data_IF_548053988206
#
_entry.id   IF_548053988206
#
_cell.length_a   1.000
_cell.length_b   1.000
_cell.length_c   1.000
_cell.angle_alpha   90.00
_cell.angle_beta   90.00
_cell.angle_gamma   90.00
#
_symmetry.space_group_name_H-M   'P 1'
#
loop_
_entity.id
_entity.type
_entity.pdbx_description
1 polymer ?
#
# COMPACT_ATOMS: atom_id res chain seq x y z
N UNK A 1 27.64 -25.38 -8.06
CA UNK A 1 26.83 -25.99 -6.65
C UNK A 1 27.32 -27.73 -6.22
N UNK A 2 28.58 -27.99 -5.95
CA UNK A 2 28.84 -29.97 -5.99
C UNK A 2 27.75 -30.32 -5.23
N UNK A 3 27.12 -31.17 -5.69
CA UNK A 3 26.70 -32.64 -5.43
C UNK A 3 25.01 -33.27 -4.70
N UNK A 4 24.41 -32.72 -4.25
CA UNK A 4 23.41 -32.54 -3.94
C UNK A 4 21.87 -31.67 -3.94
N UNK A 5 20.89 -32.50 -4.40
CA UNK A 5 20.19 -31.79 -4.25
C UNK A 5 19.14 -30.71 -2.95
N UNK A 6 19.96 -29.69 -2.47
CA UNK A 6 19.32 -29.06 -1.49
C UNK A 6 18.04 -28.22 -1.49
N UNK A 7 17.61 -28.29 -0.05
CA UNK A 7 16.23 -27.79 0.24
C UNK A 7 16.48 -26.13 0.88
N UNK A 8 15.99 -25.44 0.29
CA UNK A 8 15.84 -23.83 0.49
C UNK A 8 14.37 -23.59 0.79
N UNK A 9 14.20 -22.60 1.66
CA UNK A 9 13.43 -22.36 2.30
C UNK A 9 13.14 -21.02 1.11
N UNK A 10 12.24 -20.61 0.42
CA UNK A 10 12.20 -19.15 0.14
C UNK A 10 10.21 -18.84 0.48
N UNK A 11 9.97 -19.11 1.44
CA UNK A 11 8.49 -18.70 2.06
C UNK A 11 8.80 -17.42 2.69
N UNK A 12 9.47 -16.52 2.53
CA UNK A 12 9.47 -15.21 3.25
C UNK A 12 9.61 -14.07 2.23
N UNK A 13 9.87 -14.61 0.96
CA UNK A 13 9.71 -14.24 -0.19
C UNK A 13 8.58 -14.41 -0.92
N UNK A 14 8.44 -15.81 -1.22
CA UNK A 14 7.64 -16.41 -2.47
C UNK A 14 6.47 -16.78 -1.91
N UNK A 15 6.41 -16.13 -0.61
CA UNK A 15 5.20 -17.01 0.30
C UNK A 15 4.38 -18.40 0.25
N UNK A 16 5.16 -19.65 -0.40
CA UNK A 16 5.16 -20.74 -0.54
C UNK A 16 5.78 -21.51 1.07
N UNK A 17 4.47 -21.98 1.62
CA UNK A 17 5.47 -22.87 2.47
C UNK A 17 6.27 -24.42 2.80
N UNK A 18 6.15 -24.66 1.18
CA UNK A 18 7.06 -25.75 0.73
C UNK A 18 8.51 -25.21 0.95
N UNK A 19 9.23 -25.95 0.94
CA UNK A 19 10.65 -25.50 0.64
C UNK A 19 10.60 -26.04 -0.59
N UNK A 20 12.04 -25.63 -1.44
CA UNK A 20 11.79 -26.25 -2.85
C UNK A 20 13.66 -26.79 -2.92
N UNK A 21 13.09 -27.77 -3.86
CA UNK A 21 14.50 -28.37 -3.88
C UNK A 21 15.38 -27.81 -5.09
N UNK A 22 16.90 -27.43 -4.48
CA UNK A 22 17.25 -26.82 -5.60
C UNK A 22 18.96 -27.62 -5.83
N UNK A 23 19.23 -27.33 -7.02
CA UNK A 23 20.39 -28.56 -7.74
C UNK A 23 21.39 -27.40 -8.30
N UNK A 24 22.75 -27.68 -8.80
CA UNK A 24 23.52 -26.70 -9.48
C UNK A 24 23.05 -26.44 -10.69
N UNK A 25 23.47 -25.44 -10.49
CA UNK A 25 22.68 -23.94 -11.67
C UNK A 25 21.31 -23.34 -11.66
N UNK A 26 21.03 -24.03 -10.40
CA UNK A 26 19.42 -22.85 -10.43
C UNK A 26 19.51 -21.48 -9.36
N UNK A 27 19.20 -20.82 -10.27
CA UNK A 27 19.20 -19.57 -9.04
C UNK A 27 18.27 -19.79 -7.95
N UNK A 28 19.02 -19.03 -6.95
CA UNK A 28 18.86 -18.60 -5.50
C UNK A 28 18.61 -17.59 -5.22
N UNK A 29 17.23 -16.84 -4.34
CA UNK A 29 16.92 -15.83 -4.38
C UNK A 29 17.72 -15.06 -2.59
N UNK A 30 17.93 -13.87 -3.01
CA UNK A 30 18.51 -13.29 -2.20
C UNK A 30 17.80 -12.89 -1.04
N UNK A 31 18.03 -13.58 0.71
CA UNK A 31 17.22 -13.68 1.70
C UNK A 31 16.45 -14.92 1.76
N UNK A 32 16.45 -16.11 1.19
CA UNK A 32 16.44 -17.31 1.14
C UNK A 32 17.02 -17.87 2.52
N UNK A 33 16.71 -19.11 3.19
CA UNK A 33 17.16 -19.60 4.35
C UNK A 33 17.41 -20.82 3.81
N UNK A 34 18.88 -21.41 4.12
CA UNK A 34 19.29 -22.83 4.01
C UNK A 34 18.96 -23.68 4.88
N UNK A 35 18.16 -24.47 4.81
CA UNK A 35 17.50 -25.63 5.99
C UNK A 35 18.41 -26.85 5.90
N UNK A 36 19.50 -27.14 5.32
CA UNK A 36 20.47 -28.33 5.27
C UNK A 36 22.14 -28.14 5.39
N UNK A 37 22.50 -29.24 4.92
CA UNK A 37 24.15 -28.34 4.76
C UNK A 37 25.13 -27.53 4.35
N UNK A 38 26.15 -26.90 4.65
CA UNK A 38 26.56 -25.98 4.05
C UNK A 38 26.81 -25.70 2.39
N UNK A 39 25.96 -24.61 1.84
CA UNK A 39 26.33 -24.46 0.33
C UNK A 39 27.29 -23.49 0.24
N UNK A 40 27.63 -23.66 -1.29
CA UNK A 40 28.31 -22.31 -1.95
C UNK A 40 27.66 -22.05 -3.30
N UNK A 41 27.44 -20.69 -3.26
CA UNK A 41 26.54 -20.27 -3.72
C UNK A 41 27.60 -19.17 -4.55
N UNK A 42 26.92 -18.96 -5.75
CA UNK A 42 28.02 -17.86 -6.61
C UNK A 42 27.25 -16.60 -7.25
N UNK A 43 27.47 -15.66 -6.78
CA UNK A 43 27.39 -13.88 -6.57
C UNK A 43 26.89 -13.62 -7.74
N UNK A 44 26.14 -13.23 -8.25
CA UNK A 44 25.13 -13.01 -9.79
C UNK A 44 24.95 -11.58 -9.74
N UNK A 45 24.01 -10.91 -8.78
CA UNK A 45 23.69 -9.80 -8.31
C UNK A 45 23.89 -9.13 -7.22
N UNK A 46 24.76 -8.18 -6.69
CA UNK A 46 24.88 -7.42 -5.62
C UNK A 46 23.57 -5.78 -5.40
N UNK A 47 24.11 -5.61 -4.10
CA UNK A 47 23.34 -4.08 -3.95
C UNK A 47 22.08 -4.05 -4.54
N UNK A 48 21.59 -2.54 -5.30
CA UNK A 48 20.36 -2.56 -5.97
C UNK A 48 19.98 -3.48 -7.27
N UNK A 49 20.56 -4.64 -7.40
CA UNK A 49 20.41 -5.66 -8.74
C UNK A 49 19.54 -6.58 -7.84
N UNK A 50 19.89 -6.81 -6.33
CA UNK A 50 19.11 -7.83 -5.60
C UNK A 50 17.74 -8.06 -5.84
N UNK A 51 17.07 -8.98 -5.63
CA UNK A 51 15.74 -8.91 -5.94
C UNK A 51 14.84 -8.48 -4.73
N UNK A 52 15.78 -8.31 -3.57
CA UNK A 52 14.74 -7.90 -1.89
C UNK A 52 15.30 -6.18 -2.20
N UNK A 53 15.81 -5.75 -3.30
CA UNK A 53 15.95 -4.20 -3.30
C UNK A 53 15.30 -3.73 -4.11
N UNK A 54 14.89 -4.51 -5.32
CA UNK A 54 14.00 -4.31 -6.31
C UNK A 54 12.06 -3.99 -6.06
N UNK A 55 11.96 -5.55 -4.44
CA UNK A 55 10.98 -5.52 -3.81
C UNK A 55 10.79 -4.01 -2.95
N UNK A 56 11.76 -3.22 -2.42
CA UNK A 56 12.13 -2.41 -1.99
C UNK A 56 12.01 -1.04 -2.20
N UNK A 57 12.31 -0.85 -3.51
CA UNK A 57 12.10 0.61 -4.55
C UNK A 57 10.79 0.21 -5.17
N UNK A 58 10.31 -0.70 -5.26
CA UNK A 58 9.04 -0.98 -5.64
C UNK A 58 7.92 -0.68 -5.13
N UNK A 59 7.71 -1.22 -3.17
CA UNK A 59 7.46 -0.73 -2.26
C UNK A 59 7.35 0.93 -2.12
N UNK A 60 8.77 1.20 -2.42
CA UNK A 60 8.79 2.86 -1.91
C UNK A 60 8.03 3.73 -2.68
N UNK A 61 8.04 3.47 -4.22
CA UNK A 61 7.73 4.17 -5.61
C UNK A 61 5.71 3.79 -4.90
N UNK A 62 5.15 3.00 -4.68
CA UNK A 62 3.94 2.80 -4.93
C UNK A 62 3.56 3.84 -3.16
N UNK A 63 4.62 3.91 -2.27
CA UNK A 63 4.20 4.51 -0.87
C UNK A 63 4.13 6.16 -0.98
N UNK A 64 5.04 6.50 -2.52
CA UNK A 64 4.89 7.71 -2.42
C UNK A 64 4.00 8.60 -3.54
N UNK A 65 3.35 7.87 -3.92
CA UNK A 65 1.95 8.27 -4.91
C UNK A 65 1.45 8.71 -4.26
N UNK A 66 0.83 9.65 -4.99
CA UNK A 66 -0.60 10.72 -4.60
C UNK A 66 -1.74 10.39 -5.04
N UNK A 67 -2.88 10.52 -3.85
CA UNK A 67 -3.99 10.11 -4.00
C UNK A 67 -4.96 10.63 -5.13
N UNK A 68 -6.07 9.95 -5.79
CA UNK A 68 -6.63 10.85 -6.68
C UNK A 68 -7.38 11.88 -6.07
N UNK A 69 -8.05 11.97 -4.50
CA UNK A 69 -8.75 12.62 -4.22
C UNK A 69 -8.13 13.91 -3.73
N UNK A 70 -6.75 13.80 -3.55
CA UNK A 70 -5.76 15.10 -3.01
C UNK A 70 -5.67 15.92 -4.37
N UNK A 71 -5.43 15.14 -5.26
CA UNK A 71 -5.06 15.95 -6.83
C UNK A 71 -6.29 16.65 -6.85
N UNK A 72 -7.75 15.77 -6.44
CA UNK A 72 -8.86 16.70 -6.93
C UNK A 72 -9.39 18.35 -6.22
N UNK A 73 -8.64 17.75 -4.83
CA UNK A 73 -8.68 18.93 -3.74
C UNK A 73 -7.58 19.83 -4.52
N UNK A 74 -6.41 19.70 -4.72
CA UNK A 74 -5.51 20.75 -5.30
C UNK A 74 -5.60 21.32 -6.46
N UNK A 75 -6.47 20.62 -7.18
CA UNK A 75 -7.13 21.37 -8.27
C UNK A 75 -7.99 22.59 -8.37
N UNK A 76 -8.97 22.25 -7.17
CA UNK A 76 -10.29 22.91 -6.60
C UNK A 76 -9.57 24.23 -5.78
N UNK A 77 -8.57 23.66 -5.19
CA UNK A 77 -7.78 24.89 -4.52
C UNK A 77 -7.23 25.81 -5.18
N UNK A 78 -6.23 25.22 -6.60
CA UNK A 78 -5.99 25.97 -7.76
C UNK A 78 -6.67 27.06 -8.04
N UNK A 79 -8.18 26.48 -8.69
CA UNK A 79 -9.21 27.23 -9.13
C UNK A 79 -9.58 28.42 -8.28
N UNK A 80 -9.66 27.79 -7.00
CA UNK A 80 -9.72 29.11 -6.12
C UNK A 80 -8.85 30.21 -5.52
N UNK A 81 -7.84 29.96 -5.69
CA UNK A 81 -6.87 31.04 -5.83
C UNK A 81 -6.96 31.78 -7.29
N UNK A 82 -6.99 31.46 -8.51
CA UNK A 82 -7.19 32.14 -9.47
C UNK A 82 -8.65 32.90 -9.36
N UNK A 83 -9.54 32.55 -8.90
CA UNK A 83 -10.89 33.16 -8.72
C UNK A 83 -10.46 34.56 -7.18
N UNK A 84 -9.87 33.98 -6.41
CA UNK A 84 -9.39 35.35 -5.37
C UNK A 84 -8.72 36.63 -5.82
N UNK A 85 -7.40 35.73 -6.35
CA UNK A 85 -6.72 36.81 -7.35
C UNK A 85 -7.28 37.65 -8.28
N UNK A 86 -8.45 37.02 -9.47
CA UNK A 86 -8.83 37.85 -10.51
C UNK A 86 -10.42 38.81 -9.37
N UNK A 87 -10.96 37.92 -8.76
CA UNK A 87 -12.32 39.08 -7.78
C UNK A 87 -10.90 40.19 -7.03
N UNK A 88 -9.87 39.90 -6.39
CA UNK A 88 -9.07 40.87 -6.10
C UNK A 88 -8.99 42.02 -6.67
N UNK A 89 -8.52 42.06 -7.84
CA UNK A 89 -7.88 43.07 -9.29
C UNK A 89 -9.05 43.65 -9.51
N UNK A 90 -10.02 42.77 -9.70
CA UNK A 90 -11.56 43.36 -10.42
C UNK A 90 -11.81 44.50 -8.99
N UNK A 91 -11.87 44.13 -7.52
CA UNK A 91 -12.35 44.79 -6.93
C UNK A 91 -11.35 46.01 -6.78
N UNK A 92 -9.96 46.12 -7.26
CA UNK A 92 -9.14 47.00 -6.95
C UNK A 92 -9.22 48.05 -7.88
N UNK A 93 -9.27 47.50 -9.20
CA UNK A 93 -9.90 48.18 -10.45
C UNK A 93 -10.86 48.75 -10.30
N UNK A 94 -12.37 48.27 -10.12
CA UNK A 94 -13.65 49.14 -10.07
C UNK A 94 -13.95 50.31 -8.86
N UNK A 95 -12.90 50.13 -7.86
CA UNK A 95 -13.05 50.89 -7.05
C UNK A 95 -11.95 52.20 -7.40
N UNK A 96 -11.53 52.30 -8.03
CA UNK A 96 -9.91 52.54 -8.04
C UNK A 96 -10.60 54.06 -9.28
N UNK A 97 -11.02 52.69 -10.91
CA UNK A 97 -10.96 54.15 -11.51
C UNK A 97 -12.62 54.19 -12.14
N UNK A 98 -13.59 53.55 -11.57
CA UNK A 98 -15.23 53.88 -11.86
C UNK A 98 -15.67 54.79 -10.64
N UNK A 99 -14.88 54.77 -9.40
CA UNK A 99 -15.75 55.15 -8.31
C UNK A 99 -15.16 56.44 -7.74
N UNK A 100 -13.33 56.47 -8.64
CA UNK A 100 -12.93 57.73 -7.86
C UNK A 100 -12.14 57.73 -6.49
N UNK A 101 -12.52 56.12 -5.72
CA UNK A 101 -11.50 56.75 -4.51
C UNK A 101 -10.14 56.68 -3.97
N UNK A 102 -10.27 57.28 -2.87
CA UNK A 102 -8.80 56.95 -2.34
C UNK A 102 -7.95 55.34 -2.50
N UNK A 103 -6.91 55.34 -3.22
CA UNK A 103 -5.95 54.11 -2.93
C UNK A 103 -6.00 53.45 -1.58
N UNK A 104 -6.29 54.14 -0.41
CA UNK A 104 -6.18 53.00 0.90
C UNK A 104 -7.43 52.33 1.05
N UNK A 105 -8.92 53.42 0.58
CA UNK A 105 -9.98 52.42 0.88
C UNK A 105 -10.03 51.46 -0.34
N UNK A 106 -9.42 51.69 -2.13
CA UNK A 106 -9.38 50.67 -2.75
C UNK A 106 -8.40 49.35 -2.23
N UNK A 107 -7.50 49.49 -1.53
CA UNK A 107 -6.65 48.59 -1.36
C UNK A 107 -7.56 47.69 0.13
N UNK A 108 -8.07 48.48 1.14
CA UNK A 108 -8.78 47.73 2.18
C UNK A 108 -10.03 46.88 1.64
N UNK A 109 -10.57 47.19 0.38
CA UNK A 109 -11.75 46.40 0.07
C UNK A 109 -10.81 45.01 -0.72
N UNK A 110 -10.30 45.44 -1.45
CA UNK A 110 -9.41 44.06 -2.38
C UNK A 110 -8.79 43.24 -1.15
N UNK A 111 -7.89 43.99 -0.27
CA UNK A 111 -7.99 43.07 1.21
C UNK A 111 -8.72 41.70 1.53
N UNK A 112 -10.25 42.59 1.83
CA UNK A 112 -11.07 42.02 2.62
C UNK A 112 -11.74 40.92 1.30
N UNK A 113 -12.05 41.48 0.29
CA UNK A 113 -12.65 40.16 -0.63
C UNK A 113 -11.36 39.01 -0.73
N UNK A 114 -10.13 39.14 -0.75
CA UNK A 114 -8.89 38.24 -0.75
C UNK A 114 -8.79 37.22 0.39
N UNK A 115 -9.34 38.08 1.55
CA UNK A 115 -9.47 36.83 2.88
C UNK A 115 -10.24 36.49 2.50
N UNK A 116 -11.78 37.10 2.57
CA UNK A 116 -12.81 35.98 2.25
C UNK A 116 -12.88 34.80 1.15
N UNK A 117 -12.29 35.53 0.42
CA UNK A 117 -11.90 34.44 -0.65
C UNK A 117 -11.51 32.96 -0.75
N UNK A 118 -10.06 33.20 0.34
CA UNK A 118 -9.04 32.61 1.09
C UNK A 118 -9.50 31.19 1.57
N UNK A 119 -9.45 30.17 0.98
CA UNK A 119 -10.08 28.74 1.04
C UNK A 119 -8.92 27.80 2.10
N UNK A 120 -8.16 28.29 3.08
CA UNK A 120 -7.41 27.96 4.14
C UNK A 120 -7.84 26.24 4.49
N UNK A 121 -8.96 26.18 4.91
CA UNK A 121 -9.54 25.16 5.41
C UNK A 121 -9.55 23.79 4.50
N UNK A 122 -10.27 24.07 2.94
CA UNK A 122 -9.81 23.29 2.18
C UNK A 122 -9.04 22.08 2.01
N UNK A 123 -7.93 22.65 1.87
CA UNK A 123 -6.47 21.85 2.00
C UNK A 123 -6.01 21.02 2.99
N UNK A 124 -6.36 20.83 4.12
CA UNK A 124 -6.19 20.25 5.32
C UNK A 124 -7.13 19.37 5.68
N UNK A 125 -8.60 19.53 5.11
CA UNK A 125 -9.84 18.57 5.56
C UNK A 125 -9.46 16.90 5.03
N UNK A 126 -8.79 16.86 3.85
CA UNK A 126 -8.78 15.21 3.17
C UNK A 126 -7.70 15.05 4.30
N UNK A 127 -6.98 15.18 4.42
CA UNK A 127 -5.63 14.24 5.32
C UNK A 127 -6.00 14.18 6.85
N UNK A 128 -6.90 15.75 7.10
CA UNK A 128 -7.38 15.26 8.93
C UNK A 128 -8.52 14.05 8.83
N UNK A 129 -9.32 14.27 7.57
CA UNK A 129 -10.44 12.82 7.69
C UNK A 129 -9.26 11.35 7.35
N UNK A 130 -8.62 11.24 6.79
CA UNK A 130 -7.98 9.89 6.19
C UNK A 130 -6.87 9.72 7.61
N UNK A 131 -6.61 10.58 8.53
CA UNK A 131 -5.75 10.44 9.96
C UNK A 131 -7.19 9.94 10.43
N UNK A 132 -7.72 10.19 10.66
CA UNK A 132 -9.07 9.87 12.08
C UNK A 132 -9.68 8.27 11.72
N UNK A 133 -10.02 8.22 10.46
CA UNK A 133 -10.20 7.48 9.52
C UNK A 133 -9.48 6.26 10.19
N UNK A 134 -7.59 6.09 9.72
CA UNK A 134 -7.25 5.30 10.13
C UNK A 134 -7.22 5.16 11.61
N UNK A 135 -6.89 6.10 12.50
CA UNK A 135 -7.02 5.83 13.96
C UNK A 135 -7.95 5.00 14.20
N UNK A 136 -9.73 5.08 13.68
CA UNK A 136 -10.77 4.16 14.25
C UNK A 136 -10.62 2.84 14.06
N UNK A 137 -10.05 2.76 12.34
CA UNK A 137 -9.77 1.75 11.63
C UNK A 137 -8.82 0.53 12.74
N UNK A 138 -7.49 1.28 13.05
CA UNK A 138 -6.96 0.98 13.74
C UNK A 138 -7.45 -0.10 15.34
N UNK A 139 -8.21 0.76 15.71
CA UNK A 139 -9.11 0.60 17.25
C UNK A 139 -9.89 -0.92 16.66
N UNK A 140 -9.96 -1.51 15.43
CA UNK A 140 -10.74 -2.22 14.69
C UNK A 140 -10.18 -3.72 14.65
N UNK A 141 -8.94 -3.55 14.34
CA UNK A 141 -7.63 -4.25 14.27
C UNK A 141 -7.73 -4.35 12.36
N UNK A 142 -8.29 -3.11 11.73
CA UNK A 142 -7.98 -2.95 10.95
C UNK A 142 -6.77 -2.13 10.30
N UNK A 143 -5.64 -2.66 9.30
CA UNK A 143 -4.08 -2.03 9.46
C UNK A 143 -3.97 -0.95 8.43
N UNK A 144 -3.95 -0.11 8.24
CA UNK A 144 -4.39 1.01 6.78
C UNK A 144 -2.85 0.92 6.69
N UNK A 145 -2.35 0.29 6.05
CA UNK A 145 -0.68 0.76 5.34
C UNK A 145 -0.92 2.04 4.22
N UNK A 146 -1.58 2.05 2.99
CA UNK A 146 -1.56 2.52 2.09
C UNK A 146 -3.04 3.79 2.14
N UNK A 147 -2.89 5.07 1.96
CA UNK A 147 -3.48 6.30 1.83
C UNK A 147 -4.46 5.57 0.47
N UNK A 148 -4.05 5.51 -0.83
CA UNK A 148 -4.66 5.37 -2.23
C UNK A 148 -5.26 4.47 -2.00
N UNK A 149 -4.83 3.33 -1.08
CA UNK A 149 -5.66 1.63 -1.31
C UNK A 149 -6.95 2.30 -0.64
N UNK A 150 -6.93 2.83 0.79
CA UNK A 150 -8.36 3.15 1.62
C UNK A 150 -8.83 3.97 0.80
N UNK A 151 -8.32 4.83 0.09
CA UNK A 151 -9.40 5.84 -0.91
C UNK A 151 -10.04 4.62 -2.03
N UNK A 152 -9.68 3.67 -2.46
CA UNK A 152 -10.18 2.96 -3.41
C UNK A 152 -11.29 1.67 -2.80
N UNK A 153 -10.28 1.56 -1.39
CA UNK A 153 -11.08 0.47 -0.77
C UNK A 153 -13.14 1.13 -0.88
N UNK A 154 -13.35 2.19 -1.18
CA UNK A 154 -14.62 2.80 -0.97
C UNK A 154 -15.28 2.34 -2.32
N UNK A 155 -14.66 2.10 -3.65
CA UNK A 155 -15.05 1.51 -4.96
C UNK A 155 -14.87 0.00 -5.19
N UNK A 156 -14.18 -0.73 -3.84
CA UNK A 156 -14.29 -2.36 -4.28
C UNK A 156 -15.46 -2.99 -4.32
N UNK A 157 -16.25 -3.04 -5.14
CA UNK A 157 -17.18 -3.88 -5.93
C UNK A 157 -17.32 -5.92 -5.74
N UNK A 158 -16.50 -6.54 -5.71
CA UNK A 158 -15.90 -7.60 -5.13
C UNK A 158 -14.25 -8.08 -4.38
N UNK A 159 -14.29 -8.97 -3.23
CA UNK A 159 -13.57 -9.25 -2.85
C UNK A 159 -12.98 -10.82 -3.43
N UNK A 160 -11.74 -11.33 -3.47
CA UNK A 160 -11.24 -12.43 -3.95
C UNK A 160 -10.65 -12.94 -2.76
N UNK A 161 -10.78 -13.75 -1.69
CA UNK A 161 -9.46 -14.47 -1.11
C UNK A 161 -8.91 -15.33 -0.92
N UNK A 162 -7.68 -15.68 -0.57
CA UNK A 162 -7.14 -16.63 -0.79
C UNK A 162 -7.01 -17.60 0.14
N UNK A 163 -7.14 -19.11 -0.38
CA UNK A 163 -7.83 -20.28 0.39
C UNK A 163 -6.54 -20.67 1.48
N UNK A 164 -5.55 -20.87 0.93
CA UNK A 164 -4.08 -21.15 1.89
C UNK A 164 -4.30 -19.96 2.75
N UNK A 165 -4.15 -18.93 2.89
CA UNK A 165 -3.90 -18.27 3.70
C UNK A 165 -4.88 -17.16 4.55
N UNK A 166 -6.06 -17.01 4.05
CA UNK A 166 -7.08 -16.13 4.80
C UNK A 166 -8.18 -17.06 4.96
N UNK A 167 -8.44 -18.17 4.84
CA UNK A 167 -9.36 -18.80 4.92
C UNK A 167 -9.15 -19.67 5.91
N UNK A 168 -7.93 -20.85 5.55
CA UNK A 168 -7.66 -21.67 6.38
C UNK A 168 -6.40 -21.30 7.52
N UNK A 169 -6.03 -21.58 8.62
CA UNK A 169 -5.61 -21.54 9.71
C UNK A 169 -3.99 -21.94 9.24
N UNK A 170 -4.02 -22.08 8.06
CA UNK A 170 -2.39 -22.56 8.01
C UNK A 170 -1.73 -23.64 8.24
N UNK A 171 -2.43 -23.87 9.16
CA UNK A 171 -1.66 -25.49 10.33
C UNK A 171 -2.93 -26.98 9.45
N UNK A 172 -1.57 -28.04 9.12
CA UNK A 172 -1.99 -29.26 8.61
C UNK A 172 -2.73 -29.84 9.80
N UNK A 173 -3.79 -30.45 9.81
CA UNK A 173 -4.79 -31.57 10.56
C UNK A 173 -5.08 -32.41 9.70
N UNK A 174 -4.80 -33.27 10.62
CA UNK A 174 -5.53 -34.77 10.15
C UNK A 174 -7.17 -34.90 10.55
N UNK A 175 -7.78 -34.74 9.02
CA UNK A 175 -9.44 -34.80 8.96
C UNK A 175 -9.87 -36.12 9.20
N UNK A 176 -9.57 -36.68 8.57
CA UNK A 176 -9.72 -38.08 8.23
C UNK A 176 -9.09 -39.08 8.18
N UNK A 177 -9.28 -40.29 8.67
CA UNK A 177 -8.15 -41.67 8.85
C UNK A 177 -9.25 -42.37 7.94
N UNK A 178 -8.89 -43.43 6.85
CA UNK A 178 -9.55 -44.52 6.38
C UNK A 178 -8.44 -45.88 6.57
N UNK A 179 -9.35 -46.67 7.13
CA UNK A 179 -8.71 -48.11 7.29
C UNK A 179 -9.39 -48.97 5.95
N UNK A 180 -8.68 -49.40 5.51
CA UNK A 180 -9.10 -50.80 4.22
C UNK A 180 -8.95 -52.13 4.59
N UNK A 181 -8.66 -51.92 6.06
CA UNK A 181 -8.86 -53.28 6.49
C UNK A 181 -9.34 -53.57 7.94
N UNK A 182 -10.42 -54.44 8.10
CA UNK A 182 -11.03 -54.56 9.62
C UNK A 182 -10.16 -55.40 10.83
N UNK A 183 -8.69 -56.22 10.32
CA UNK A 183 -7.99 -56.43 11.14
C UNK A 183 -7.27 -55.63 12.40
N UNK A 184 -7.30 -54.56 11.05
CA UNK A 184 -5.82 -53.81 12.20
C UNK A 184 -6.89 -52.75 13.21
N UNK A 185 -7.37 -52.74 14.24
CA UNK A 185 -7.62 -51.27 15.33
C UNK A 185 -6.50 -50.73 14.99
N UNK A 186 -6.89 -49.22 14.82
CA UNK A 186 -5.94 -48.33 15.33
C UNK A 186 -4.62 -47.71 14.07
N UNK A 187 -3.92 -48.97 13.04
CA UNK A 187 -3.17 -48.65 12.62
C UNK A 187 -3.66 -47.58 11.24
N UNK A 188 -2.88 -46.60 10.85
CA UNK A 188 -3.54 -45.60 10.35
C UNK A 188 -2.81 -45.75 8.59
N UNK A 189 -3.68 -46.21 7.56
CA UNK A 189 -3.16 -46.69 6.35
C UNK A 189 -3.15 -45.37 5.14
N UNK A 190 -3.99 -44.55 5.42
CA UNK A 190 -4.18 -43.33 4.44
C UNK A 190 -4.34 -42.41 5.65
N UNK A 191 -3.63 -40.88 5.29
CA UNK A 191 -4.01 -39.57 6.05
C UNK A 191 -4.04 -38.63 4.97
N UNK A 192 -5.31 -37.94 4.99
CA UNK A 192 -5.60 -37.53 4.15
C UNK A 192 -5.33 -35.59 4.79
N UNK A 193 -4.27 -34.86 4.52
CA UNK A 193 -3.65 -33.99 4.87
C UNK A 193 -4.25 -32.42 3.88
N UNK A 194 -5.68 -31.75 4.53
CA UNK A 194 -5.97 -30.75 4.13
C UNK A 194 -5.10 -29.70 4.50
#
# INVERSE_FOLDING_TARGET
MKGRNQLINEAMITCKSKSVSKSEGDDVIDGSFNCEESIKIEIEKTGDKTFLSQIVKLVKEAQESKSKTQNLANKAAFLLTIVAITAGALAMFVWLVFTGQSFNFALARTVTVMVIACPHALGLAVPLVVAVSKALSAKSGLLIRNRNAFEQARNIQAIIFDTTRTLTKGEFGVTETFSFDDSYGNTIIGTLMM
#
